data_IF_236362881983
#
_entry.id   IF_236362881983
#
_cell.length_a   1.000
_cell.length_b   1.000
_cell.length_c   1.000
_cell.angle_alpha   90.00
_cell.angle_beta   90.00
_cell.angle_gamma   90.00
#
_symmetry.space_group_name_H-M   'P 1'
#
loop_
_entity.id
_entity.type
_entity.pdbx_description
1 polymer ?
#
# COMPACT_ATOMS: atom_id res chain seq x y z
N UNK A 1 16.62 -34.90 -39.13
CA UNK A 1 16.44 -34.74 -37.84
C UNK A 1 15.79 -33.65 -37.41
N UNK A 2 14.55 -34.58 -36.39
CA UNK A 2 13.16 -34.32 -36.18
C UNK A 2 13.55 -34.32 -34.61
N UNK A 3 13.45 -33.60 -33.89
CA UNK A 3 13.25 -33.02 -32.04
C UNK A 3 12.20 -33.61 -32.09
N UNK A 4 11.68 -34.52 -31.47
CA UNK A 4 10.60 -34.83 -30.43
C UNK A 4 10.64 -34.43 -29.22
N UNK A 5 9.61 -33.12 -28.50
CA UNK A 5 9.98 -33.01 -27.36
C UNK A 5 8.89 -32.72 -26.57
N UNK A 6 8.24 -34.21 -26.26
CA UNK A 6 7.45 -34.62 -25.32
C UNK A 6 7.45 -34.20 -23.84
N UNK A 7 6.84 -33.25 -23.68
CA UNK A 7 6.71 -31.87 -22.33
C UNK A 7 6.13 -33.25 -21.48
N UNK A 8 6.76 -33.44 -20.25
CA UNK A 8 6.36 -34.46 -19.33
C UNK A 8 5.39 -33.35 -18.31
N UNK A 9 4.27 -33.15 -18.10
CA UNK A 9 3.72 -32.34 -17.10
C UNK A 9 3.64 -33.36 -16.33
N UNK A 10 4.14 -32.68 -15.00
CA UNK A 10 4.47 -33.44 -13.65
C UNK A 10 3.39 -32.56 -12.80
N UNK A 11 2.64 -32.91 -12.69
CA UNK A 11 0.89 -32.71 -11.42
C UNK A 11 2.13 -32.40 -10.23
N UNK A 12 2.38 -31.35 -10.06
CA UNK A 12 2.46 -30.94 -7.95
C UNK A 12 1.37 -31.03 -7.64
N UNK A 13 1.25 -31.40 -6.73
CA UNK A 13 -0.19 -31.81 -5.78
C UNK A 13 -0.01 -30.30 -4.63
N UNK A 14 -0.69 -29.38 -5.23
CA UNK A 14 -1.37 -28.47 -3.98
C UNK A 14 -1.86 -28.91 -2.54
N UNK A 15 -0.30 -29.35 -1.65
CA UNK A 15 -1.14 -29.39 -0.60
C UNK A 15 -2.08 -28.22 0.43
N UNK A 16 -2.97 -28.12 0.48
CA UNK A 16 -3.62 -26.95 1.19
C UNK A 16 -3.49 -27.84 2.83
N UNK A 17 -2.71 -26.97 3.81
CA UNK A 17 -2.70 -27.35 5.15
C UNK A 17 -3.55 -26.50 5.77
N UNK A 18 -4.57 -27.32 6.54
CA UNK A 18 -5.76 -27.03 6.91
C UNK A 18 -4.92 -26.41 8.38
N UNK A 19 -5.42 -25.33 9.05
CA UNK A 19 -4.97 -24.80 10.38
C UNK A 19 -6.05 -25.51 11.43
N UNK A 20 -5.87 -25.90 12.25
CA UNK A 20 -6.55 -25.86 13.31
C UNK A 20 -7.37 -24.79 13.92
N UNK A 21 -8.40 -25.07 14.17
CA UNK A 21 -9.11 -24.61 14.73
C UNK A 21 -8.67 -23.30 15.97
N UNK A 22 -8.34 -24.05 17.01
CA UNK A 22 -7.39 -23.57 18.23
C UNK A 22 -6.61 -22.51 17.87
N UNK A 23 -5.94 -22.68 16.69
CA UNK A 23 -4.73 -21.89 16.66
C UNK A 23 -5.67 -20.75 15.93
N UNK A 24 -6.30 -21.08 14.94
CA UNK A 24 -7.01 -19.40 14.60
C UNK A 24 -7.08 -18.77 15.39
N UNK A 25 -8.19 -19.18 16.44
CA UNK A 25 -9.16 -18.06 17.47
C UNK A 25 -7.89 -17.56 18.54
N UNK A 26 -6.68 -18.47 18.25
CA UNK A 26 -5.36 -17.69 19.00
C UNK A 26 -4.86 -16.68 18.78
N UNK A 27 -4.59 -16.87 17.06
CA UNK A 27 -3.77 -15.99 16.44
C UNK A 27 -5.18 -14.74 16.20
N UNK A 28 -6.30 -15.02 15.90
CA UNK A 28 -7.71 -13.26 16.20
C UNK A 28 -6.93 -12.59 16.71
N UNK A 29 -7.02 -13.33 18.35
CA UNK A 29 -7.25 -12.43 19.81
C UNK A 29 -5.64 -11.45 19.72
N UNK A 30 -5.32 -11.05 19.27
CA UNK A 30 -3.62 -10.93 18.91
C UNK A 30 -3.63 -10.07 17.59
N UNK A 31 -4.94 -9.93 16.86
CA UNK A 31 -5.28 -9.08 15.63
C UNK A 31 -6.03 -7.96 16.46
N UNK A 32 -5.44 -6.72 16.21
CA UNK A 32 -6.59 -5.62 16.52
C UNK A 32 -6.74 -4.86 15.03
N UNK A 33 -8.08 -4.06 14.75
CA UNK A 33 -8.29 -3.64 13.19
C UNK A 33 -8.45 -2.25 14.13
N UNK A 34 -7.93 -1.10 13.92
CA UNK A 34 -8.41 0.18 14.26
C UNK A 34 -7.93 1.44 13.24
N UNK A 35 -9.30 2.62 13.60
CA UNK A 35 -8.74 2.95 12.15
C UNK A 35 -8.23 4.62 12.59
N UNK A 36 -7.44 5.21 12.15
CA UNK A 36 -6.60 6.69 12.42
C UNK A 36 -7.09 7.98 12.07
N UNK A 37 -8.28 7.81 11.21
CA UNK A 37 -9.25 8.98 10.86
C UNK A 37 -10.94 8.03 11.11
N UNK A 38 -11.96 9.06 11.57
CA UNK A 38 -13.14 8.88 11.40
C UNK A 38 -13.67 10.17 10.38
N UNK A 39 -13.90 10.06 9.24
CA UNK A 39 -14.59 10.49 8.07
C UNK A 39 -15.96 10.13 7.62
N UNK A 40 -17.08 10.82 7.81
CA UNK A 40 -18.39 10.65 6.91
C UNK A 40 -18.48 10.85 5.61
N UNK A 41 -17.04 11.26 4.70
CA UNK A 41 -17.03 11.25 3.55
C UNK A 41 -17.15 9.84 2.98
N UNK A 42 -17.73 9.63 1.69
CA UNK A 42 -17.72 8.53 1.05
C UNK A 42 -17.31 8.56 0.05
N UNK A 43 -16.63 9.69 -0.16
CA UNK A 43 -15.70 9.69 -1.26
C UNK A 43 -14.03 9.17 -1.28
N UNK A 44 -13.63 7.72 -1.64
CA UNK A 44 -12.29 7.09 -1.38
C UNK A 44 -11.13 7.76 -1.55
N UNK A 45 -11.13 8.78 -2.59
CA UNK A 45 -10.10 9.50 -2.65
C UNK A 45 -10.00 10.23 -1.39
N UNK A 46 -10.88 10.86 -0.80
CA UNK A 46 -10.61 12.09 0.40
C UNK A 46 -10.38 10.99 1.48
N UNK A 47 -10.85 10.04 1.88
CA UNK A 47 -10.21 8.67 2.97
C UNK A 47 -9.00 8.50 2.94
N UNK A 48 -8.24 8.14 1.41
CA UNK A 48 -6.94 7.57 1.34
C UNK A 48 -6.32 8.79 1.57
N UNK A 49 -6.68 9.87 1.72
CA UNK A 49 -5.79 11.10 1.83
C UNK A 49 -5.74 11.41 2.99
N UNK A 50 -6.79 11.43 3.82
CA UNK A 50 -7.36 11.57 5.41
C UNK A 50 -5.94 10.56 6.54
N UNK A 51 -6.65 9.28 5.46
CA UNK A 51 -6.09 8.03 5.60
C UNK A 51 -4.26 8.20 6.00
N UNK A 52 -3.74 8.71 5.05
CA UNK A 52 -2.44 8.94 4.71
C UNK A 52 -1.86 10.36 5.51
N UNK A 53 -2.90 11.31 5.64
CA UNK A 53 -2.24 12.31 6.84
C UNK A 53 -2.24 12.21 8.41
N UNK A 54 -3.25 11.16 8.61
CA UNK A 54 -3.37 10.91 10.19
C UNK A 54 -2.04 9.71 10.72
N UNK A 55 -1.52 8.98 9.70
CA UNK A 55 -0.98 7.69 9.62
C UNK A 55 0.52 7.92 10.49
N UNK A 56 1.08 8.98 10.30
CA UNK A 56 2.49 9.52 10.64
C UNK A 56 2.36 9.85 12.35
N UNK A 57 0.94 10.27 13.33
CA UNK A 57 0.97 10.44 14.47
C UNK A 57 0.63 9.22 14.93
N UNK A 58 -0.28 8.59 14.12
CA UNK A 58 -0.47 7.12 14.72
C UNK A 58 0.25 6.01 14.86
N UNK A 59 1.64 6.35 13.43
CA UNK A 59 2.46 5.21 14.07
C UNK A 59 3.21 5.50 15.33
N UNK A 60 3.89 6.91 15.22
CA UNK A 60 4.78 7.85 16.24
C UNK A 60 3.98 6.79 17.74
N UNK A 61 2.86 6.99 17.81
CA UNK A 61 2.18 6.67 19.29
C UNK A 61 2.55 4.86 19.19
N UNK A 62 2.05 4.68 18.38
CA UNK A 62 2.29 2.73 18.44
C UNK A 62 4.39 2.54 18.77
N UNK A 63 5.19 3.35 17.81
CA UNK A 63 6.26 2.94 18.31
C UNK A 63 7.23 3.61 19.37
N UNK A 64 6.07 5.05 19.82
CA UNK A 64 6.76 5.01 21.34
C UNK A 64 6.14 4.25 22.53
N UNK A 65 5.23 3.13 22.09
CA UNK A 65 4.55 2.15 23.13
C UNK A 65 3.55 3.10 23.87
N UNK A 66 2.27 3.84 23.31
CA UNK A 66 1.75 4.58 24.09
C UNK A 66 0.19 3.86 24.02
N UNK A 67 -0.58 3.91 24.35
CA UNK A 67 -2.16 3.91 24.47
C UNK A 67 -2.47 4.70 22.66
N UNK A 68 -3.24 3.63 21.98
CA UNK A 68 -3.54 4.10 20.78
C UNK A 68 -5.19 4.39 21.19
N UNK A 69 -5.91 5.72 20.39
CA UNK A 69 -7.60 5.55 20.27
C UNK A 69 -8.13 5.28 19.15
N UNK A 70 -8.77 4.56 19.00
CA UNK A 70 -9.10 4.04 17.69
C UNK A 70 -10.53 4.91 17.16
N UNK A 71 -9.81 6.14 16.00
CA UNK A 71 -10.76 7.36 15.94
C UNK A 71 -12.26 7.12 15.54
N UNK A 72 -12.60 5.99 14.92
CA UNK A 72 -14.15 5.68 14.53
C UNK A 72 -14.81 5.26 16.02
N UNK A 73 -14.30 4.37 16.64
CA UNK A 73 -15.34 3.83 17.71
C UNK A 73 -14.94 5.36 19.57
N UNK A 74 -13.85 5.78 19.47
CA UNK A 74 -13.04 6.35 20.77
C UNK A 74 -12.86 5.39 21.72
N UNK A 75 -12.15 4.10 21.13
CA UNK A 75 -12.02 2.75 21.93
C UNK A 75 -10.59 3.49 22.65
N UNK A 76 -9.70 3.20 23.93
CA UNK A 76 -8.41 3.58 23.99
C UNK A 76 -7.83 1.82 24.21
N UNK A 77 -6.71 1.70 23.30
CA UNK A 77 -6.31 0.27 23.82
C UNK A 77 -4.89 0.92 24.71
N UNK A 78 -5.04 -0.19 24.99
CA UNK A 78 -3.28 -0.18 26.30
C UNK A 78 -2.42 -0.26 25.22
N UNK A 79 -1.34 0.58 25.84
CA UNK A 79 0.22 0.17 24.83
C UNK A 79 0.31 -0.94 24.73
N UNK A 80 1.15 -0.82 23.60
CA UNK A 80 1.34 -2.20 23.07
C UNK A 80 3.00 -2.22 23.00
N UNK A 81 4.04 -2.78 22.69
CA UNK A 81 5.64 -3.03 22.89
C UNK A 81 5.97 -1.75 21.24
N UNK A 82 6.88 -1.63 21.45
CA UNK A 82 7.10 -0.97 19.70
C UNK A 82 7.14 -1.92 19.07
N UNK A 83 6.67 -1.60 17.53
CA UNK A 83 6.80 -2.42 16.51
C UNK A 83 8.36 -2.78 16.27
N UNK A 84 8.27 -4.86 16.14
CA UNK A 84 9.68 -5.01 15.49
C UNK A 84 9.46 -5.44 13.93
N UNK A 85 8.38 -5.01 13.26
CA UNK A 85 8.09 -4.80 11.86
C UNK A 85 6.19 -3.95 11.34
N UNK A 86 6.94 -3.54 10.44
CA UNK A 86 5.36 -2.87 9.07
C UNK A 86 5.49 -3.58 8.07
N UNK A 87 4.45 -3.73 7.83
CA UNK A 87 3.80 -4.39 6.37
C UNK A 87 2.94 -3.55 6.26
N UNK A 88 3.34 -3.19 5.00
CA UNK A 88 2.89 -1.47 4.34
C UNK A 88 2.44 -2.14 2.56
N UNK A 89 1.42 -1.40 2.08
CA UNK A 89 0.63 -1.79 0.62
C UNK A 89 1.78 -0.95 0.09
N UNK A 90 2.69 -1.69 -0.96
CA UNK A 90 2.97 -0.64 -2.12
C UNK A 90 2.14 0.41 -2.68
N UNK A 91 1.30 0.71 -2.66
CA UNK A 91 0.75 2.04 -3.29
C UNK A 91 1.19 3.09 -1.78
N UNK A 92 0.92 2.56 -0.95
CA UNK A 92 1.44 3.20 0.66
C UNK A 92 2.08 4.07 0.75
N UNK A 93 2.75 5.08 -0.30
CA UNK A 93 4.27 5.40 -0.42
C UNK A 93 4.35 6.27 1.20
N UNK A 94 3.46 7.67 1.12
CA UNK A 94 3.15 8.49 2.09
C UNK A 94 3.81 7.67 3.64
N UNK A 95 3.19 6.45 4.18
CA UNK A 95 2.88 6.06 4.91
C UNK A 95 4.47 5.17 4.99
N UNK A 96 4.95 4.62 4.30
CA UNK A 96 6.72 4.13 3.59
C UNK A 96 7.50 5.51 4.62
N UNK A 97 7.22 6.07 3.56
CA UNK A 97 8.00 7.45 4.01
C UNK A 97 8.18 7.83 5.65
N UNK A 98 6.82 8.37 5.96
CA UNK A 98 6.50 8.10 7.18
C UNK A 98 7.30 7.45 8.44
N UNK A 99 7.51 5.96 7.95
CA UNK A 99 7.58 5.14 9.07
C UNK A 99 9.44 5.44 8.93
N UNK A 100 9.76 5.78 7.53
CA UNK A 100 11.13 5.51 7.54
C UNK A 100 11.70 6.81 8.30
N UNK A 101 10.88 8.01 8.27
CA UNK A 101 11.22 9.64 9.11
C UNK A 101 11.26 8.99 10.57
N UNK A 102 10.39 8.41 11.17
CA UNK A 102 10.00 8.37 12.57
C UNK A 102 10.94 6.87 13.50
N UNK A 103 11.54 5.85 12.35
CA UNK A 103 11.72 4.89 12.59
C UNK A 103 13.49 4.59 12.31
N UNK A 104 13.27 5.49 11.46
CA UNK A 104 14.87 5.11 10.57
C UNK A 104 14.89 3.49 9.98
N UNK A 105 15.99 2.94 10.30
CA UNK A 105 16.54 1.48 9.73
C UNK A 105 15.88 0.82 10.96
N UNK A 106 15.42 1.26 12.09
CA UNK A 106 15.45 0.05 13.08
C UNK A 106 14.21 -0.88 12.94
N UNK A 107 13.50 -0.42 12.31
CA UNK A 107 11.79 -1.45 12.02
C UNK A 107 12.08 -1.91 10.41
N UNK A 108 12.47 -2.98 10.20
CA UNK A 108 11.88 -3.21 9.11
C UNK A 108 10.45 -3.15 8.32
N UNK A 109 10.74 -2.80 7.11
CA UNK A 109 9.20 -2.60 6.07
C UNK A 109 9.46 -3.64 5.49
N UNK A 110 8.40 -4.62 5.22
CA UNK A 110 7.53 -5.21 4.15
C UNK A 110 6.62 -4.68 3.28
N UNK A 111 6.75 -4.40 2.57
CA UNK A 111 6.22 -4.08 1.36
C UNK A 111 5.44 -5.01 0.59
N UNK A 112 3.71 -5.28 0.81
CA UNK A 112 2.78 -6.08 -0.26
C UNK A 112 2.52 -5.30 -1.03
N UNK A 113 2.00 -6.43 -2.10
CA UNK A 113 1.61 -6.30 -3.59
C UNK A 113 0.20 -6.69 -3.22
N UNK A 114 -1.15 -6.26 -2.86
CA UNK A 114 -2.75 -7.07 -2.45
C UNK A 114 -3.14 -6.68 -4.08
N UNK A 115 -2.42 -7.47 -5.16
CA UNK A 115 -2.75 -7.47 -6.12
C UNK A 115 -2.11 -8.68 -6.86
N UNK A 116 -2.92 -9.35 -8.14
CA UNK A 116 -2.31 -10.70 -8.92
C UNK A 116 -0.80 -9.42 -9.80
N UNK A 117 0.22 -9.86 -9.54
CA UNK A 117 1.43 -9.27 -10.19
C UNK A 117 1.45 -9.04 -11.61
N UNK A 118 0.75 -9.97 -12.51
CA UNK A 118 0.48 -9.55 -14.16
C UNK A 118 0.01 -8.26 -13.94
N UNK A 119 -1.40 -7.72 -13.08
CA UNK A 119 -2.12 -6.13 -12.90
C UNK A 119 -0.56 -5.22 -12.82
N UNK A 120 -0.44 -5.79 -11.71
CA UNK A 120 0.63 -4.41 -11.66
C UNK A 120 1.76 -4.46 -12.77
N UNK A 121 2.29 -5.73 -13.42
CA UNK A 121 3.14 -5.36 -14.42
C UNK A 121 2.24 -4.92 -15.73
N UNK A 122 0.79 -5.31 -15.91
CA UNK A 122 0.52 -4.58 -16.79
C UNK A 122 0.35 -3.14 -16.34
N UNK A 123 -0.11 -2.19 -15.42
CA UNK A 123 0.18 -0.87 -15.27
C UNK A 123 1.58 -0.35 -15.07
N UNK A 124 2.55 -0.84 -14.61
CA UNK A 124 3.58 0.22 -14.50
C UNK A 124 4.99 -0.77 -15.11
N UNK A 125 4.55 -1.65 -15.95
CA UNK A 125 5.77 -2.37 -16.65
C UNK A 125 6.05 -1.33 -18.32
N UNK A 126 7.08 -1.23 -18.81
CA UNK A 126 6.83 -0.48 -20.14
C UNK A 126 6.44 -1.48 -21.30
N UNK A 127 5.89 -0.95 -22.18
CA UNK A 127 5.11 -1.53 -23.30
C UNK A 127 5.95 -2.38 -23.95
N UNK A 128 7.11 -2.33 -24.37
CA UNK A 128 8.04 -4.05 -24.29
C UNK A 128 8.01 -4.94 -23.75
N UNK A 129 7.00 -5.15 -22.33
CA UNK A 129 6.57 -5.88 -21.57
C UNK A 129 5.22 -6.32 -21.48
N UNK A 130 4.51 -5.77 -22.19
CA UNK A 130 2.85 -5.44 -22.10
C UNK A 130 2.34 -4.81 -21.09
N UNK A 131 3.21 -3.73 -20.52
CA UNK A 131 3.01 -2.76 -19.86
C UNK A 131 1.89 -1.51 -20.29
N UNK A 132 1.05 -0.98 -19.85
CA UNK A 132 0.62 1.00 -20.43
C UNK A 132 1.44 1.56 -20.03
N UNK A 133 1.82 1.16 -18.99
CA UNK A 133 3.23 2.46 -18.49
C UNK A 133 2.76 4.04 -17.96
N UNK A 134 2.84 3.84 -16.89
CA UNK A 134 2.76 5.31 -16.47
C UNK A 134 3.10 6.57 -17.01
N UNK A 135 4.17 6.11 -17.47
CA UNK A 135 5.32 7.21 -17.89
C UNK A 135 5.40 7.83 -19.87
N UNK A 136 4.91 6.45 -20.24
CA UNK A 136 4.95 7.04 -21.93
C UNK A 136 3.83 8.02 -22.21
N UNK A 137 2.67 8.09 -21.72
CA UNK A 137 2.23 8.72 -21.55
C UNK A 137 2.00 11.01 -20.95
N UNK A 138 2.69 10.81 -20.20
CA UNK A 138 3.60 11.64 -20.06
C UNK A 138 4.66 12.55 -20.77
N UNK A 139 5.26 11.78 -21.13
CA UNK A 139 6.36 12.67 -22.16
C UNK A 139 5.20 12.69 -23.82
N UNK A 140 4.85 11.98 -24.23
CA UNK A 140 4.29 12.00 -25.18
C UNK A 140 3.15 12.70 -25.12
N UNK A 141 2.86 13.15 -23.98
CA UNK A 141 1.68 14.23 -23.61
C UNK A 141 2.31 15.41 -23.32
N UNK A 142 3.20 15.71 -22.70
CA UNK A 142 4.33 16.79 -22.96
C UNK A 142 4.32 17.16 -23.47
N UNK A 143 4.76 16.39 -24.91
CA UNK A 143 4.85 16.64 -26.47
C UNK A 143 3.83 17.15 -27.20
N UNK A 144 2.89 16.52 -26.79
CA UNK A 144 1.84 17.02 -27.38
C UNK A 144 1.20 18.37 -27.19
N UNK A 145 1.47 18.82 -25.94
CA UNK A 145 0.88 20.24 -25.34
C UNK A 145 1.92 21.03 -25.66
N UNK A 146 3.36 20.62 -25.93
CA UNK A 146 4.55 21.78 -26.29
C UNK A 146 4.69 21.95 -24.45
N UNK A 147 4.60 21.09 -23.44
CA UNK A 147 4.74 21.90 -22.05
C UNK A 147 6.30 20.67 -21.57
N UNK A 148 6.62 20.87 -20.46
CA UNK A 148 7.50 20.04 -20.00
C UNK A 148 7.38 19.12 -19.63
N UNK A 149 7.88 18.07 -19.44
CA UNK A 149 7.52 16.63 -18.54
C UNK A 149 7.42 17.13 -16.48
N UNK A 150 8.03 17.81 -16.80
CA UNK A 150 7.89 18.72 -15.12
C UNK A 150 6.75 19.55 -14.86
N UNK A 151 5.92 20.29 -15.34
CA UNK A 151 4.91 21.19 -15.45
C UNK A 151 3.91 20.16 -15.68
N UNK A 152 3.98 19.09 -16.32
CA UNK A 152 2.84 18.01 -16.64
C UNK A 152 2.45 16.86 -15.09
N UNK A 153 3.48 16.66 -15.01
CA UNK A 153 3.86 16.27 -13.57
C UNK A 153 3.29 16.72 -12.07
N UNK A 154 3.94 17.87 -12.21
CA UNK A 154 3.42 19.10 -10.97
C UNK A 154 1.56 19.52 -11.18
N UNK A 155 1.22 19.47 -12.41
CA UNK A 155 -0.16 19.52 -12.63
C UNK A 155 -1.17 18.37 -12.37
N UNK A 156 -0.59 16.87 -12.45
CA UNK A 156 -0.73 15.08 -12.49
C UNK A 156 -0.75 15.49 -10.86
N UNK A 157 0.00 15.49 -10.18
CA UNK A 157 0.82 15.60 -8.69
C UNK A 157 -0.52 16.58 -7.62
N UNK A 158 -0.87 17.14 -8.04
CA UNK A 158 -2.26 17.85 -7.02
C UNK A 158 -2.25 19.58 -7.95
N UNK A 159 -3.81 19.16 -8.08
CA UNK A 159 -4.64 20.46 -7.94
C UNK A 159 -5.49 20.26 -6.85
N UNK A 160 -5.27 20.55 -5.60
CA UNK A 160 -6.49 20.83 -4.54
C UNK A 160 -7.52 21.95 -5.12
N UNK A 161 -8.52 21.71 -5.57
CA UNK A 161 -10.17 22.18 -6.22
C UNK A 161 -10.17 22.49 -4.67
N UNK A 162 -9.72 23.60 -4.36
CA UNK A 162 -10.57 24.92 -3.25
C UNK A 162 -10.72 26.02 -3.86
N UNK A 163 -11.27 25.62 -4.82
CA UNK A 163 -11.97 27.82 -5.14
C UNK A 163 -13.47 27.58 -4.21
N UNK A 164 -13.16 28.00 -3.29
CA UNK A 164 -14.34 29.02 -2.56
C UNK A 164 -14.49 30.62 -2.67
N UNK A 165 -15.59 30.88 -2.94
CA UNK A 165 -15.83 32.18 -2.83
C UNK A 165 -15.41 33.13 -1.60
#
# INVERSE_FOLDING_TARGET
MTMDSASRKEKVPLTFFAVPHQIEQKALERIRVVTTVKSTDSNDFHLSMSSSESYPAAYETLYRGRPFTCATTGEVFDAVPPPVAVVIDLCALPQLQATRTISGTSVPIIAILPGPSSSFLRCFAPPALGGIGLGKSLDDEATRLGVSPDELGSKARYSPVITAP
#
